data_IF_390565495355
#
_entry.id   IF_390565495355
#
_cell.length_a   1.000
_cell.length_b   1.000
_cell.length_c   1.000
_cell.angle_alpha   90.00
_cell.angle_beta   90.00
_cell.angle_gamma   90.00
#
_symmetry.space_group_name_H-M   'P 1'
#
loop_
_entity.id
_entity.type
_entity.pdbx_description
1 polymer ?
#
# COMPACT_ATOMS: atom_id res chain seq x y z
N UNK A 1 -13.09 36.55 -6.26
CA UNK A 1 -11.69 35.87 -5.62
C UNK A 1 -12.21 34.56 -5.17
N UNK A 2 -11.93 33.36 -6.12
CA UNK A 2 -12.31 31.71 -5.26
C UNK A 2 -11.75 31.45 -4.37
N UNK A 3 -11.68 31.45 -3.01
CA UNK A 3 -11.02 30.34 -2.20
C UNK A 3 -10.83 29.29 -2.37
N UNK A 4 -10.10 29.17 -2.45
CA UNK A 4 -9.22 27.44 -3.18
C UNK A 4 -9.44 26.45 -1.32
N UNK A 5 -10.39 26.16 -0.69
CA UNK A 5 -10.81 24.92 0.44
C UNK A 5 -9.85 24.08 0.69
N UNK A 6 -8.96 24.00 0.70
CA UNK A 6 -8.33 22.53 0.83
C UNK A 6 -9.80 21.40 1.47
N UNK A 7 -9.51 20.49 0.45
CA UNK A 7 -10.68 19.34 0.55
C UNK A 7 -10.21 18.31 1.82
N UNK A 8 -10.89 18.44 2.84
CA UNK A 8 -10.51 17.98 4.29
C UNK A 8 -9.61 16.86 4.04
N UNK A 9 -8.89 16.12 4.87
CA UNK A 9 -7.91 15.02 4.88
C UNK A 9 -8.28 14.18 5.78
N UNK A 10 -8.84 12.80 5.88
CA UNK A 10 -8.93 12.18 7.06
C UNK A 10 -7.24 11.83 7.79
N UNK A 11 -7.25 11.68 8.93
CA UNK A 11 -6.21 11.27 9.73
C UNK A 11 -5.99 9.83 10.17
N UNK A 12 -4.95 9.36 10.30
CA UNK A 12 -4.51 7.84 10.49
C UNK A 12 -4.77 7.43 11.93
N UNK A 13 -5.70 6.38 12.53
CA UNK A 13 -5.92 5.92 13.64
C UNK A 13 -4.54 5.08 14.13
N UNK A 14 -3.99 4.73 12.85
CA UNK A 14 -2.95 3.79 12.84
C UNK A 14 -2.22 3.75 11.91
N UNK A 15 -0.50 3.53 12.60
CA UNK A 15 0.66 3.95 11.63
C UNK A 15 1.00 2.23 11.82
N UNK A 16 1.44 1.96 10.51
CA UNK A 16 2.37 0.53 10.67
C UNK A 16 3.05 0.46 9.32
N UNK A 17 4.09 -0.47 9.24
CA UNK A 17 5.18 -0.76 8.10
C UNK A 17 5.19 -2.36 7.61
N UNK A 18 5.57 -2.49 6.39
CA UNK A 18 5.66 -3.78 5.84
C UNK A 18 7.36 -4.20 5.11
N UNK A 19 7.98 -4.82 5.65
CA UNK A 19 9.23 -4.94 4.41
C UNK A 19 8.84 -6.39 3.71
N UNK A 20 8.94 -6.48 2.57
CA UNK A 20 8.40 -7.97 1.99
C UNK A 20 9.81 -8.29 1.33
N UNK A 21 11.02 -8.09 2.33
CA UNK A 21 12.37 -8.48 2.09
C UNK A 21 12.36 -9.71 2.22
N UNK A 22 11.23 -10.81 2.41
CA UNK A 22 11.02 -12.27 3.05
C UNK A 22 10.40 -13.03 2.24
N UNK A 23 9.38 -12.00 1.24
CA UNK A 23 8.54 -12.61 0.21
C UNK A 23 9.63 -12.57 -1.10
N UNK A 24 9.78 -13.91 -1.23
CA UNK A 24 10.58 -14.20 -2.47
C UNK A 24 9.96 -14.10 -4.25
N UNK A 25 8.30 -14.16 -4.01
CA UNK A 25 7.46 -14.43 -5.33
C UNK A 25 7.92 -12.68 -5.92
N UNK A 26 7.88 -12.95 -7.07
CA UNK A 26 7.26 -12.16 -8.34
C UNK A 26 6.40 -11.96 -8.66
N UNK A 27 5.40 -12.91 -7.93
CA UNK A 27 3.84 -12.84 -8.29
C UNK A 27 2.88 -11.29 -7.55
N UNK A 28 1.96 -11.42 -8.01
CA UNK A 28 1.03 -10.51 -7.27
C UNK A 28 0.73 -11.26 -5.73
N UNK A 29 1.28 -10.22 -4.92
CA UNK A 29 1.25 -10.39 -3.34
C UNK A 29 -0.23 -9.36 -2.83
N UNK A 30 -1.51 -10.10 -2.38
CA UNK A 30 -1.93 -9.11 -1.12
C UNK A 30 -1.61 -8.98 -0.24
N UNK A 31 -1.90 -7.89 0.49
CA UNK A 31 -1.76 -7.51 1.36
C UNK A 31 -3.18 -6.79 2.24
N UNK A 32 -2.98 -7.23 3.56
CA UNK A 32 -4.58 -6.79 4.53
C UNK A 32 -3.68 -6.15 5.65
N UNK A 33 -4.63 -5.99 6.21
CA UNK A 33 -4.47 -5.37 7.69
C UNK A 33 -3.67 -5.95 9.01
N UNK A 34 -3.78 -7.16 8.69
CA UNK A 34 -3.53 -8.06 9.65
C UNK A 34 -2.09 -8.29 9.24
N UNK A 35 -1.60 -8.23 7.83
CA UNK A 35 0.22 -8.00 7.95
C UNK A 35 0.75 -7.01 7.88
N UNK A 36 0.29 -5.79 8.18
CA UNK A 36 0.86 -4.75 8.39
C UNK A 36 1.59 -4.46 10.20
N UNK A 37 2.40 -4.06 10.48
CA UNK A 37 3.24 -4.05 11.66
C UNK A 37 2.62 -2.95 12.04
N UNK A 38 2.02 -2.89 13.72
CA UNK A 38 1.48 -1.44 14.19
C UNK A 38 3.32 -0.83 14.54
N UNK A 39 3.55 0.09 14.31
CA UNK A 39 4.71 0.53 14.77
C UNK A 39 4.51 1.27 16.02
N UNK A 40 3.56 1.45 16.62
CA UNK A 40 3.53 1.67 18.39
C UNK A 40 3.83 0.18 19.07
N UNK A 41 2.83 -0.41 18.60
CA UNK A 41 3.03 -1.70 19.67
C UNK A 41 3.95 -3.12 19.38
N UNK A 42 3.81 -2.60 17.76
CA UNK A 42 5.44 -4.18 17.07
C UNK A 42 4.35 -5.19 17.08
N UNK A 43 3.05 -5.07 16.88
CA UNK A 43 2.32 -6.48 16.83
C UNK A 43 1.31 -5.86 15.53
N UNK A 44 1.00 -7.24 14.83
CA UNK A 44 -0.08 -6.94 13.46
C UNK A 44 -1.36 -6.24 14.14
N UNK A 45 -1.48 -5.53 13.04
CA UNK A 45 -2.79 -4.31 13.37
C UNK A 45 -4.15 -5.49 13.66
N UNK A 46 -5.25 -4.95 13.74
CA UNK A 46 -6.32 -5.54 14.10
C UNK A 46 -7.05 -5.80 12.78
N UNK A 47 -7.47 -6.87 11.89
CA UNK A 47 -8.09 -7.17 10.88
C UNK A 47 -9.54 -5.80 10.62
N UNK A 48 -9.69 -6.12 9.30
CA UNK A 48 -10.53 -5.14 8.72
C UNK A 48 -10.70 -3.65 8.47
N UNK A 49 -9.23 -3.25 9.07
CA UNK A 49 -8.42 -1.65 9.04
C UNK A 49 -9.06 -1.34 7.09
N UNK A 50 -9.10 -0.15 6.85
CA UNK A 50 -9.02 0.43 5.86
C UNK A 50 -7.88 1.44 5.66
N UNK A 51 -6.87 1.35 4.26
CA UNK A 51 -6.31 1.87 3.96
C UNK A 51 -6.20 3.30 3.91
N UNK A 52 -5.62 4.05 4.48
CA UNK A 52 -6.25 5.74 4.10
C UNK A 52 -5.14 6.33 3.62
N UNK A 53 -3.73 6.23 3.91
CA UNK A 53 -2.32 6.39 2.82
C UNK A 53 -1.37 5.69 2.61
N UNK A 54 -0.49 5.58 1.31
CA UNK A 54 0.47 4.61 1.35
C UNK A 54 1.40 5.33 0.74
N UNK A 55 2.51 5.41 1.86
CA UNK A 55 4.11 5.19 1.16
C UNK A 55 4.73 3.91 1.13
N UNK A 56 5.70 4.06 -0.13
CA UNK A 56 6.26 2.78 -0.67
C UNK A 56 7.57 3.18 -1.33
N UNK A 57 8.45 2.14 -0.75
CA UNK A 57 9.97 2.73 -1.35
C UNK A 57 10.13 0.98 -2.06
N UNK A 58 10.70 1.44 -3.20
CA UNK A 58 11.30 -0.11 -4.45
C UNK A 58 12.98 0.00 -4.01
N UNK A 59 12.97 -0.97 -3.96
CA UNK A 59 14.80 -0.69 -3.53
C UNK A 59 15.21 -1.52 -4.71
N UNK A 60 14.77 -1.93 -5.88
CA UNK A 60 15.10 -2.50 -6.62
C UNK A 60 16.20 -1.57 -7.34
N UNK A 61 17.00 -2.06 -8.36
CA UNK A 61 18.12 -1.24 -8.99
C UNK A 61 17.76 -1.61 -10.46
N UNK A 62 16.96 -2.26 -11.03
CA UNK A 62 17.20 -2.54 -11.98
C UNK A 62 15.31 -2.81 -12.71
N UNK A 63 14.53 -2.85 -11.78
CA UNK A 63 12.91 -3.21 -11.78
C UNK A 63 11.56 -2.47 -11.21
N UNK A 64 10.86 -1.91 -12.22
CA UNK A 64 9.77 -1.75 -11.58
C UNK A 64 9.01 -2.35 -10.92
N UNK A 65 8.67 -1.95 -9.45
CA UNK A 65 7.26 -2.34 -8.57
C UNK A 65 6.49 -2.01 -8.78
N UNK A 66 5.41 -2.79 -9.38
CA UNK A 66 4.04 -2.20 -9.69
C UNK A 66 2.50 -2.58 -7.86
N UNK A 67 1.65 -1.90 -8.03
CA UNK A 67 0.72 -1.76 -6.88
C UNK A 67 -0.62 -1.51 -6.93
N UNK A 68 -1.38 -2.13 -6.68
CA UNK A 68 -2.84 -2.25 -6.67
C UNK A 68 -3.60 -1.89 -5.59
N UNK A 69 -4.65 -0.56 -5.60
CA UNK A 69 -5.49 -0.15 -4.83
C UNK A 69 -6.50 -1.17 -4.56
N UNK A 70 -5.99 -2.40 -4.85
CA UNK A 70 -7.34 -4.07 -4.78
C UNK A 70 -6.80 -5.05 -4.43
N UNK A 71 -7.47 -6.11 -4.27
CA UNK A 71 -6.98 -7.28 -3.96
C UNK A 71 -6.51 -7.55 -6.00
N UNK A 72 -5.44 -8.82 -5.89
CA UNK A 72 -5.30 -9.42 -6.95
C UNK A 72 -6.55 -10.24 -7.05
N UNK A 73 -7.09 -10.16 -8.97
CA UNK A 73 -7.82 -11.23 -9.44
C UNK A 73 -6.96 -12.47 -9.52
N UNK A 74 -5.27 -12.95 -9.98
CA UNK A 74 -4.83 -13.53 -9.65
C UNK A 74 -3.21 -13.66 -9.46
N UNK A 75 -2.55 -14.68 -9.58
CA UNK A 75 -1.66 -14.31 -9.05
C UNK A 75 -0.40 -14.03 -10.42
N UNK A 76 -0.77 -13.69 -11.37
CA UNK A 76 -0.37 -13.75 -12.94
C UNK A 76 -0.90 -12.29 -13.47
N UNK A 77 -1.56 -11.65 -12.33
CA UNK A 77 -2.30 -10.40 -13.67
C UNK A 77 -1.38 -9.44 -14.31
N UNK A 78 -2.21 -9.27 -14.85
CA UNK A 78 -1.13 -8.01 -15.93
C UNK A 78 -1.39 -6.72 -14.88
N UNK A 79 -0.40 -6.18 -15.04
CA UNK A 79 0.53 -4.89 -14.53
C UNK A 79 -0.04 -3.20 -15.47
N UNK A 80 -0.76 -3.49 -16.79
CA UNK A 80 -1.53 -2.77 -17.11
C UNK A 80 -2.79 -1.73 -16.02
N UNK A 81 -2.96 -0.83 -16.23
CA UNK A 81 -3.65 0.47 -15.42
C UNK A 81 -3.20 0.71 -13.59
N UNK A 82 -1.73 -0.46 -13.53
CA UNK A 82 -1.39 -0.22 -12.22
C UNK A 82 -0.36 0.85 -11.80
N UNK A 83 0.01 0.68 -10.35
CA UNK A 83 0.86 1.61 -10.15
C UNK A 83 1.97 1.65 -10.20
N UNK A 84 3.01 2.09 -10.98
CA UNK A 84 4.28 1.82 -11.42
C UNK A 84 5.14 2.66 -9.89
N UNK A 85 6.21 2.00 -9.36
CA UNK A 85 6.30 2.09 -8.78
C UNK A 85 8.21 2.11 -9.17
N UNK A 86 9.06 3.16 -10.01
CA UNK A 86 10.38 3.05 -10.91
C UNK A 86 10.97 2.29 -9.51
N UNK A 87 12.33 1.76 -10.62
CA UNK A 87 13.35 1.18 -9.78
C UNK A 87 14.13 2.74 -8.76
N UNK A 88 14.59 2.33 -7.44
CA UNK A 88 15.00 3.42 -6.81
C UNK A 88 14.34 4.19 -6.08
N UNK A 89 13.03 4.76 -6.28
CA UNK A 89 11.76 5.39 -6.35
C UNK A 89 10.99 5.13 -5.03
N UNK A 90 10.52 6.28 -4.71
CA UNK A 90 9.40 6.25 -3.46
C UNK A 90 8.24 7.09 -4.04
N UNK A 91 7.03 6.32 -3.61
CA UNK A 91 6.33 7.10 -3.45
C UNK A 91 5.01 7.31 -2.53
N UNK A 92 4.48 8.26 -2.34
CA UNK A 92 3.28 8.69 -0.93
C UNK A 92 1.74 8.96 -1.69
N UNK A 93 0.86 8.43 -1.27
CA UNK A 93 -0.69 8.88 -1.66
C UNK A 93 -1.15 8.53 -1.36
N UNK A 94 -2.26 9.89 -0.53
CA UNK A 94 -3.35 9.72 0.26
C UNK A 94 -4.49 8.78 -0.34
N UNK A 95 -4.80 7.95 -0.33
CA UNK A 95 -5.87 7.22 -0.86
C UNK A 95 -7.15 7.11 0.23
N UNK A 96 -7.49 7.65 1.07
CA UNK A 96 -9.25 7.81 2.02
C UNK A 96 -9.78 8.64 1.15
N UNK A 97 -9.79 9.38 0.13
CA UNK A 97 -10.63 9.81 -0.89
C UNK A 97 -11.20 9.47 -2.10
N UNK A 98 -10.37 8.17 -2.48
CA UNK A 98 -10.58 7.85 -3.64
C UNK A 98 -12.51 7.46 -3.66
N UNK A 99 -12.90 7.62 -4.54
CA UNK A 99 -13.99 7.24 -4.92
C UNK A 99 -14.59 5.42 -5.02
N UNK A 100 -15.64 5.33 -4.45
CA UNK A 100 -16.09 3.83 -4.34
C UNK A 100 -15.79 3.38 -3.09
N UNK A 101 -15.81 1.82 -3.22
CA UNK A 101 -15.30 1.13 -1.80
C UNK A 101 -14.19 1.06 -0.95
N UNK A 102 -14.43 1.00 0.52
CA UNK A 102 -12.91 1.11 1.63
C UNK A 102 -12.19 0.19 1.03
N UNK A 103 -10.97 0.70 0.97
CA UNK A 103 -9.75 -0.14 0.44
C UNK A 103 -9.37 -0.77 1.44
N UNK A 104 -10.12 -1.63 1.87
CA UNK A 104 -8.99 -2.98 2.86
C UNK A 104 -8.26 -3.94 2.49
N UNK A 105 -7.86 -3.87 1.22
CA UNK A 105 -7.04 -4.92 0.84
C UNK A 105 -5.99 -3.99 -0.85
N UNK A 106 -4.91 -4.42 -0.30
CA UNK A 106 -3.73 -3.77 -1.91
C UNK A 106 -3.35 -4.73 -2.29
N UNK A 107 -2.75 -5.15 -3.35
CA UNK A 107 -1.54 -5.91 -4.24
C UNK A 107 -0.33 -5.04 -4.30
N UNK A 108 0.76 -5.98 -4.31
CA UNK A 108 2.08 -5.60 -4.68
C UNK A 108 2.75 -6.88 -5.54
N UNK A 109 3.53 -6.57 -6.71
CA UNK A 109 4.10 -7.32 -7.51
C UNK A 109 5.72 -6.64 -7.41
N UNK A 110 6.86 -7.46 -7.54
CA UNK A 110 7.94 -7.05 -7.39
C UNK A 110 8.69 -7.60 -9.10
N UNK A 111 9.45 -6.53 -9.26
CA UNK A 111 10.20 -7.05 -10.85
C UNK A 111 11.27 -7.92 -10.21
N UNK A 112 11.82 -8.90 -8.99
CA UNK A 112 13.13 -9.63 -8.77
C UNK A 112 12.29 -10.14 -7.28
N UNK A 113 12.69 -11.94 -6.95
CA UNK A 113 12.60 -12.15 -5.86
C UNK A 113 13.65 -11.46 -4.82
N UNK A 114 14.43 -11.19 -5.06
CA UNK A 114 15.80 -10.62 -4.29
C UNK A 114 15.12 -8.89 -3.75
N UNK A 115 14.13 -8.29 -4.65
CA UNK A 115 14.05 -7.11 -4.40
C UNK A 115 12.91 -6.99 -3.26
N UNK A 116 12.80 -5.37 -2.70
CA UNK A 116 12.33 -4.92 -1.23
C UNK A 116 11.67 -3.97 -1.70
N UNK A 117 10.33 -4.17 -1.35
CA UNK A 117 9.21 -3.05 -0.81
C UNK A 117 8.95 -2.58 0.52
N UNK A 118 9.48 -1.35 0.91
CA UNK A 118 9.10 -1.40 2.44
C UNK A 118 7.99 -0.05 2.12
N UNK A 119 7.07 -0.36 2.85
CA UNK A 119 5.71 -0.21 3.05
C UNK A 119 5.44 0.92 4.30
N UNK A 120 4.81 2.11 4.24
CA UNK A 120 4.56 2.59 5.45
C UNK A 120 2.93 2.81 5.52
N UNK A 121 2.02 2.74 5.74
CA UNK A 121 0.76 2.86 6.10
C UNK A 121 0.12 3.51 6.79
N UNK A 122 -1.16 4.61 6.58
CA UNK A 122 -1.85 4.73 7.64
C UNK A 122 -3.51 4.11 7.45
N UNK A 123 -3.59 4.00 8.49
CA UNK A 123 -4.58 3.00 8.61
C UNK A 123 -5.90 3.23 9.53
N UNK A 124 -7.38 2.94 9.74
CA UNK A 124 -8.20 3.54 10.33
C UNK A 124 -9.42 2.30 9.99
N UNK A 125 -10.40 2.79 11.23
CA UNK A 125 -11.21 1.64 10.62
C UNK A 125 -12.60 2.43 9.69
N UNK A 126 -13.16 1.60 9.36
CA UNK A 126 -13.82 1.70 7.91
C UNK A 126 -14.99 2.41 7.95
N UNK A 127 -15.46 2.28 9.80
CA UNK A 127 -16.90 3.19 10.05
C UNK A 127 -16.53 4.32 10.86
N UNK A 128 -15.45 5.03 10.61
CA UNK A 128 -14.93 6.70 11.22
C UNK A 128 -14.92 7.18 10.26
#
# INVERSE_FOLDING_TARGET
MRVNKTPPQQSAGYIGSIDTSTNASTDWTDVVSTDVQDSKTGAAMPAGLQFISIGVRNTSTTGSAYLKLRARGGAADPVAAEIEIPSTAAIALPIAATSGDVITTIAYKKAAAGDELIFLFGLSDPTV
#
